data_IF_075159716223
#
_entry.id   IF_075159716223
#
_cell.length_a   1.000
_cell.length_b   1.000
_cell.length_c   1.000
_cell.angle_alpha   90.00
_cell.angle_beta   90.00
_cell.angle_gamma   90.00
#
_symmetry.space_group_name_H-M   'P 1'
#
loop_
_entity.id
_entity.type
_entity.pdbx_description
1 polymer ?
#
# COMPACT_ATOMS: atom_id res chain seq x y z
N UNK A 1 3.00 10.20 -24.46
CA UNK A 1 2.02 9.51 -23.18
C UNK A 1 1.53 11.19 -22.97
N UNK A 2 0.42 10.57 -22.30
CA UNK A 2 -1.18 11.50 -22.06
C UNK A 2 -0.94 10.77 -20.50
N UNK A 3 -1.14 11.76 -19.66
CA UNK A 3 -2.07 11.15 -17.78
C UNK A 3 -3.01 12.22 -17.52
N UNK A 4 -3.88 11.43 -16.54
CA UNK A 4 -5.27 12.43 -16.46
C UNK A 4 -4.91 13.16 -15.04
N UNK A 5 -4.13 12.73 -14.09
CA UNK A 5 -3.62 13.64 -13.15
C UNK A 5 -2.24 12.88 -12.34
N UNK A 6 -1.43 13.62 -11.58
CA UNK A 6 -0.79 13.31 -10.28
C UNK A 6 -1.52 13.17 -8.81
N UNK A 7 -1.44 12.52 -7.39
CA UNK A 7 -1.75 12.70 -6.29
C UNK A 7 -0.77 12.17 -5.51
N UNK A 8 -0.35 13.27 -4.58
CA UNK A 8 0.28 13.41 -4.04
C UNK A 8 -0.01 12.73 -2.86
N UNK A 9 1.04 11.77 -1.95
CA UNK A 9 0.25 11.20 -0.10
C UNK A 9 -0.44 10.69 -0.61
N UNK A 10 -0.90 9.59 -1.60
CA UNK A 10 -1.80 8.84 -1.52
C UNK A 10 -1.61 7.62 -0.75
N UNK A 11 -2.85 6.86 0.20
CA UNK A 11 -2.54 5.99 0.57
C UNK A 11 -3.29 4.74 -0.19
N UNK A 12 -4.28 4.95 -0.39
CA UNK A 12 -5.36 4.54 -1.54
C UNK A 12 -4.73 3.23 -2.80
N UNK A 13 -3.56 3.68 -3.28
CA UNK A 13 -2.76 2.74 -4.66
C UNK A 13 -1.78 2.16 -4.07
N UNK A 14 -1.34 1.59 -3.20
CA UNK A 14 -0.56 0.90 -2.54
C UNK A 14 -0.18 0.91 -1.35
N UNK A 15 1.27 0.26 -0.58
CA UNK A 15 1.26 0.72 0.45
C UNK A 15 2.76 2.04 0.90
N UNK A 16 2.33 2.78 1.95
CA UNK A 16 2.77 3.67 2.57
C UNK A 16 1.88 5.11 1.88
N UNK A 17 2.79 6.33 1.94
CA UNK A 17 2.47 7.31 1.43
C UNK A 17 3.25 7.18 0.11
N UNK A 18 2.20 7.52 -1.11
CA UNK A 18 2.94 7.52 -2.68
C UNK A 18 2.24 8.35 -3.28
N UNK A 19 3.40 8.83 -4.16
CA UNK A 19 3.15 9.37 -5.46
C UNK A 19 2.44 9.00 -6.38
N UNK A 20 1.03 9.23 -7.02
CA UNK A 20 0.61 8.35 -8.11
C UNK A 20 0.56 8.85 -8.89
N UNK A 21 0.37 8.56 -9.91
CA UNK A 21 0.71 8.96 -11.37
C UNK A 21 -0.42 7.72 -12.12
N UNK A 22 -1.59 8.88 -12.98
CA UNK A 22 -2.70 8.17 -13.47
C UNK A 22 -3.00 8.41 -15.18
N UNK A 23 -2.09 7.43 -15.85
CA UNK A 23 -1.75 7.64 -17.15
C UNK A 23 -3.02 7.51 -18.08
N UNK A 24 -3.51 7.79 -19.23
CA UNK A 24 -4.60 7.67 -19.83
C UNK A 24 -3.87 7.02 -20.75
N UNK A 25 -4.31 6.27 -21.76
CA UNK A 25 -4.44 5.16 -22.88
C UNK A 25 -5.05 3.51 -21.82
N UNK A 26 -6.03 2.93 -22.15
CA UNK A 26 -6.21 1.43 -21.74
C UNK A 26 -7.17 0.94 -22.86
N UNK A 27 -6.68 -0.40 -23.09
CA UNK A 27 -7.27 -1.11 -24.22
C UNK A 27 -8.33 -2.49 -23.54
N UNK A 28 -8.79 -2.47 -22.52
CA UNK A 28 -9.25 -3.46 -21.82
C UNK A 28 -10.80 -2.88 -21.82
N UNK A 29 -11.03 -1.83 -21.64
CA UNK A 29 -12.15 -1.45 -21.04
C UNK A 29 -13.40 -2.25 -19.81
N UNK A 30 -12.84 -2.53 -19.02
CA UNK A 30 -13.48 -3.05 -18.26
C UNK A 30 -14.84 -2.70 -17.72
N UNK A 31 -16.32 -3.15 -17.48
CA UNK A 31 -17.73 -2.49 -17.49
C UNK A 31 -17.22 -2.20 -15.81
N UNK A 32 -17.84 -1.01 -15.70
CA UNK A 32 -17.88 0.26 -14.40
C UNK A 32 -16.62 0.41 -14.38
N UNK A 33 -15.21 0.77 -15.10
CA UNK A 33 -14.13 1.13 -15.05
C UNK A 33 -14.25 2.52 -13.90
N UNK A 34 -13.67 2.50 -12.93
CA UNK A 34 -13.40 3.91 -12.15
C UNK A 34 -12.75 4.90 -12.91
N UNK A 35 -12.31 4.63 -14.07
CA UNK A 35 -11.69 6.02 -14.48
C UNK A 35 -12.00 5.96 -16.15
N UNK A 36 -13.12 5.40 -16.62
CA UNK A 36 -13.56 5.32 -18.08
C UNK A 36 -12.87 6.44 -18.85
N UNK A 37 -13.22 7.78 -18.61
CA UNK A 37 -12.07 8.66 -19.38
C UNK A 37 -10.63 8.17 -20.00
N UNK A 38 -9.87 7.46 -19.44
CA UNK A 38 -8.89 8.01 -18.87
C UNK A 38 -8.36 6.17 -20.28
N UNK A 39 -9.64 5.44 -20.97
CA UNK A 39 -9.52 5.12 -21.86
C UNK A 39 -8.86 5.54 -22.97
N UNK A 40 -9.41 6.54 -23.15
CA UNK A 40 -8.92 7.59 -24.57
C UNK A 40 -7.44 8.05 -24.40
N UNK A 41 -6.66 7.77 -24.91
CA UNK A 41 -4.72 7.57 -24.67
C UNK A 41 -4.67 9.14 -25.11
N UNK A 42 -5.44 9.68 -25.35
CA UNK A 42 -5.34 11.97 -25.48
C UNK A 42 -5.94 12.46 -24.29
N UNK A 43 -6.57 12.20 -23.51
CA UNK A 43 -7.22 12.73 -22.58
C UNK A 43 -6.25 12.93 -21.44
N UNK A 44 -6.51 14.00 -20.72
CA UNK A 44 -5.99 15.02 -19.39
C UNK A 44 -4.64 15.78 -20.30
N UNK A 45 -3.40 15.48 -19.51
CA UNK A 45 -2.62 16.36 -20.07
C UNK A 45 -1.35 15.50 -20.52
N UNK A 46 -0.68 16.29 -21.50
CA UNK A 46 0.60 15.80 -21.78
C UNK A 46 1.62 15.37 -20.93
N UNK A 47 2.69 14.09 -21.20
CA UNK A 47 3.98 14.85 -19.85
C UNK A 47 4.89 14.63 -20.42
N UNK A 48 5.28 15.40 -19.93
CA UNK A 48 6.74 16.27 -20.03
C UNK A 48 7.90 16.42 -19.08
N UNK A 49 9.27 16.54 -19.83
CA UNK A 49 10.13 16.43 -18.47
C UNK A 49 10.18 17.28 -17.12
N UNK A 50 8.98 18.17 -17.83
CA UNK A 50 8.21 19.25 -16.21
C UNK A 50 7.84 18.28 -15.16
N UNK A 51 6.81 17.48 -15.47
CA UNK A 51 6.14 16.25 -14.52
C UNK A 51 7.19 15.09 -14.33
N UNK A 52 7.93 14.95 -15.12
CA UNK A 52 8.91 14.12 -14.28
C UNK A 52 9.62 14.48 -13.31
N UNK A 53 10.15 15.83 -13.69
CA UNK A 53 10.83 16.49 -12.56
C UNK A 53 9.92 17.05 -11.49
N UNK A 54 8.86 17.03 -11.22
CA UNK A 54 7.38 17.28 -10.44
C UNK A 54 7.50 15.99 -9.88
N UNK A 55 7.22 14.76 -10.36
CA UNK A 55 7.20 13.60 -9.68
C UNK A 55 8.65 13.15 -8.99
N UNK A 56 9.77 13.25 -9.69
CA UNK A 56 11.34 13.03 -8.95
C UNK A 56 11.37 14.09 -7.70
N UNK A 57 10.67 15.48 -7.38
CA UNK A 57 10.85 15.84 -6.23
C UNK A 57 9.35 15.52 -5.04
N UNK A 58 8.68 15.11 -5.11
CA UNK A 58 7.69 14.34 -4.48
C UNK A 58 8.52 13.03 -4.33
N UNK A 59 9.35 12.53 -5.25
CA UNK A 59 9.88 11.08 -4.39
C UNK A 59 10.88 11.29 -3.56
N UNK A 60 11.86 12.36 -3.71
CA UNK A 60 12.93 12.79 -2.29
C UNK A 60 12.11 13.18 -0.88
N UNK A 61 11.33 13.49 -1.21
CA UNK A 61 10.59 13.80 0.33
C UNK A 61 10.50 12.40 0.99
N UNK A 62 11.41 12.63 2.32
CA UNK A 62 11.37 11.65 3.28
C UNK A 62 10.21 10.44 3.36
N UNK A 63 9.17 11.42 3.63
CA UNK A 63 7.89 10.31 3.73
C UNK A 63 7.05 9.31 2.67
N UNK A 64 7.28 9.63 1.60
CA UNK A 64 6.91 9.30 0.14
C UNK A 64 7.66 7.87 -0.22
N UNK A 65 7.28 6.79 0.17
CA UNK A 65 7.16 5.49 -0.08
C UNK A 65 7.86 5.06 -1.29
N UNK A 66 7.26 5.79 -2.47
CA UNK A 66 7.11 5.42 -3.75
C UNK A 66 6.06 5.80 -4.73
N UNK A 67 6.38 5.65 -5.89
CA UNK A 67 5.43 5.91 -7.15
C UNK A 67 4.58 4.15 -6.73
N UNK A 68 3.48 5.13 -7.79
CA UNK A 68 2.24 4.18 -7.97
C UNK A 68 1.95 4.30 -9.99
N UNK A 69 2.09 3.45 -10.39
CA UNK A 69 1.52 3.64 -12.01
C UNK A 69 0.15 3.17 -12.12
N UNK A 70 -0.95 4.22 -12.16
CA UNK A 70 -2.18 3.30 -12.88
C UNK A 70 -3.05 4.03 -13.37
N UNK A 71 -4.10 4.95 -13.46
CA UNK A 71 -5.46 4.96 -14.29
C UNK A 71 -5.85 4.57 -15.44
N UNK A 72 -5.10 4.60 -16.65
CA UNK A 72 -6.04 3.67 -18.01
C UNK A 72 -5.35 2.59 -17.38
N UNK A 73 -4.04 2.52 -18.55
CA UNK A 73 -2.83 1.18 -18.31
C UNK A 73 -1.36 1.64 -18.50
N UNK A 74 -0.85 1.55 -17.54
CA UNK A 74 0.66 2.11 -17.96
C UNK A 74 1.66 0.87 -18.83
N UNK A 75 0.93 -0.44 -19.37
CA UNK A 75 1.47 -1.06 -20.51
C UNK A 75 0.47 -1.34 -21.65
N UNK A 76 -0.45 0.17 -21.74
CA UNK A 76 -1.20 0.31 -23.04
C UNK A 76 0.31 1.08 -23.82
N UNK A 77 -0.16 -0.03 -25.04
CA UNK A 77 1.30 0.06 -26.02
C UNK A 77 2.05 1.07 -26.37
N UNK A 78 1.12 2.65 -26.35
CA UNK A 78 1.63 3.91 -26.81
C UNK A 78 2.65 4.44 -25.37
N UNK A 79 2.03 4.18 -24.21
CA UNK A 79 2.73 4.19 -22.82
C UNK A 79 3.66 3.69 -22.38
N UNK A 80 4.21 2.34 -23.40
CA UNK A 80 5.31 1.72 -22.74
C UNK A 80 6.66 2.41 -22.49
N UNK A 81 7.21 3.00 -23.73
CA UNK A 81 8.07 3.68 -23.68
C UNK A 81 8.56 4.62 -22.80
N UNK A 82 7.44 5.55 -22.50
CA UNK A 82 7.71 6.45 -21.20
C UNK A 82 7.70 5.74 -20.06
N UNK A 83 6.54 4.98 -19.53
CA UNK A 83 6.85 4.15 -18.37
C UNK A 83 8.19 4.04 -17.97
N UNK A 84 8.27 2.88 -19.22
CA UNK A 84 10.23 2.56 -19.27
C UNK A 84 10.68 3.95 -18.66
N UNK A 85 11.31 4.84 -19.14
CA UNK A 85 11.84 5.41 -19.07
C UNK A 85 11.53 6.11 -17.39
N UNK A 86 10.11 6.47 -16.79
CA UNK A 86 10.10 7.00 -15.72
C UNK A 86 10.59 5.92 -14.51
N UNK A 87 10.16 4.32 -14.55
CA UNK A 87 10.57 3.61 -13.74
C UNK A 87 12.17 3.10 -13.80
N UNK A 88 13.16 3.79 -14.69
CA UNK A 88 14.14 4.07 -14.74
C UNK A 88 14.77 4.34 -14.22
N UNK A 89 14.25 6.03 -14.61
CA UNK A 89 14.68 7.19 -14.18
C UNK A 89 14.74 6.92 -12.00
N UNK A 90 13.64 6.54 -11.67
CA UNK A 90 12.82 5.86 -10.39
C UNK A 90 14.32 5.19 -9.53
N UNK A 91 14.11 4.39 -10.59
CA UNK A 91 15.40 3.32 -9.84
C UNK A 91 16.93 3.71 -10.22
N UNK A 92 17.24 4.46 -11.06
CA UNK A 92 18.20 5.28 -11.17
C UNK A 92 18.82 6.00 -10.42
N UNK A 93 17.56 6.85 -9.74
CA UNK A 93 17.84 7.67 -8.20
C UNK A 93 17.70 7.35 -7.29
N UNK A 94 16.44 6.46 -6.55
CA UNK A 94 16.26 5.96 -5.51
C UNK A 94 16.66 4.56 -5.38
N UNK A 95 17.30 3.94 -6.33
CA UNK A 95 17.41 2.64 -5.89
C UNK A 95 16.13 1.43 -5.44
N UNK A 96 16.13 1.00 -4.34
CA UNK A 96 15.22 0.13 -3.31
C UNK A 96 14.85 1.13 -2.51
N UNK A 97 15.50 2.29 -1.76
CA UNK A 97 14.94 3.53 -1.25
C UNK A 97 13.10 3.64 -1.05
N UNK A 98 12.92 3.96 -3.11
CA UNK A 98 11.42 4.15 -3.39
C UNK A 98 10.97 2.73 -3.95
N UNK A 99 9.59 2.24 -3.47
CA UNK A 99 9.07 1.43 -4.18
C UNK A 99 8.27 1.93 -5.58
N UNK A 100 8.32 0.91 -6.33
CA UNK A 100 7.33 1.31 -7.16
C UNK A 100 6.42 -0.44 -7.93
N UNK A 101 4.92 0.70 -7.65
CA UNK A 101 4.23 0.06 -8.02
C UNK A 101 3.05 0.46 -9.06
N UNK A 102 2.80 -1.21 -10.10
CA UNK A 102 1.79 -0.80 -10.99
C UNK A 102 0.87 -1.69 -10.99
N UNK A 103 -0.23 -1.09 -11.61
CA UNK A 103 -1.58 -1.52 -12.09
C UNK A 103 -1.67 -1.44 -13.53
N UNK A 104 -2.21 -2.78 -13.66
CA UNK A 104 -2.51 -3.14 -15.62
C UNK A 104 -3.77 -3.99 -15.53
N UNK A 105 -4.56 -4.12 -16.58
CA UNK A 105 -5.62 -4.83 -16.66
C UNK A 105 -4.94 -6.61 -17.27
N UNK A 106 -3.75 -6.28 -17.44
CA UNK A 106 -2.49 -7.81 -18.22
C UNK A 106 -3.04 -8.39 -16.84
N UNK A 107 -2.99 -9.83 -16.47
CA UNK A 107 -2.80 -10.70 -16.29
C UNK A 107 -0.79 -10.73 -16.46
N UNK A 108 -0.21 -11.32 -15.32
CA UNK A 108 1.05 -11.54 -15.07
C UNK A 108 1.77 -12.50 -16.19
N UNK A 109 0.61 -13.98 -16.08
CA UNK A 109 0.79 -14.90 -17.25
C UNK A 109 0.57 -14.12 -18.79
N UNK A 110 -0.18 -13.21 -18.97
CA UNK A 110 -0.24 -12.84 -20.46
C UNK A 110 1.04 -11.81 -20.61
N UNK A 111 1.56 -11.10 -19.64
CA UNK A 111 3.30 -10.58 -19.48
C UNK A 111 3.96 -11.39 -19.50
N UNK A 112 3.98 -11.91 -18.97
CA UNK A 112 5.12 -13.12 -18.92
C UNK A 112 5.10 -13.74 -20.59
N UNK A 113 4.01 -13.82 -21.57
CA UNK A 113 3.89 -14.43 -23.05
C UNK A 113 4.85 -13.59 -23.93
N UNK A 114 4.34 -12.19 -23.32
CA UNK A 114 4.77 -11.19 -23.84
C UNK A 114 6.36 -10.70 -23.84
N UNK A 115 6.92 -11.19 -22.44
CA UNK A 115 8.18 -10.91 -22.33
C UNK A 115 9.33 -11.97 -23.36
N UNK A 116 8.57 -13.46 -22.99
CA UNK A 116 9.02 -14.58 -23.56
C UNK A 116 9.31 -14.50 -25.21
N UNK A 117 8.28 -13.75 -25.32
CA UNK A 117 8.14 -13.39 -26.97
C UNK A 117 8.90 -12.44 -27.28
N UNK A 118 9.56 -12.09 -26.90
CA UNK A 118 10.83 -10.64 -26.72
C UNK A 118 10.44 -9.38 -26.85
N UNK A 119 9.43 -8.99 -25.98
CA UNK A 119 9.25 -7.93 -25.82
C UNK A 119 9.57 -7.10 -24.68
N UNK A 120 11.24 -6.46 -25.44
CA UNK A 120 11.74 -5.79 -24.23
C UNK A 120 11.41 -4.62 -23.26
N UNK A 121 10.43 -3.97 -24.05
CA UNK A 121 9.68 -2.86 -22.95
C UNK A 121 8.98 -3.34 -22.01
N UNK A 122 8.22 -4.22 -22.17
CA UNK A 122 7.28 -5.12 -20.87
C UNK A 122 8.35 -5.90 -20.07
N UNK A 123 9.22 -6.74 -20.17
CA UNK A 123 10.52 -7.06 -19.15
C UNK A 123 11.32 -5.85 -18.32
N UNK A 124 11.89 -4.44 -19.30
CA UNK A 124 12.73 -3.76 -18.70
C UNK A 124 11.40 -2.82 -17.59
N UNK A 125 10.28 -2.74 -17.92
CA UNK A 125 9.58 -2.09 -17.18
C UNK A 125 9.12 -2.53 -15.81
N UNK A 126 8.98 -4.16 -16.20
CA UNK A 126 8.78 -5.35 -15.13
C UNK A 126 9.90 -5.65 -14.26
N UNK A 127 11.30 -5.33 -14.42
CA UNK A 127 12.36 -5.51 -13.81
C UNK A 127 12.67 -4.11 -12.79
N UNK A 128 12.11 -3.62 -13.16
CA UNK A 128 11.85 -2.23 -12.10
C UNK A 128 10.90 -1.95 -11.59
N UNK A 129 9.71 -2.39 -11.86
CA UNK A 129 8.62 -2.81 -11.05
C UNK A 129 8.76 -3.67 -9.61
N UNK A 130 8.56 -3.33 -8.30
CA UNK A 130 8.76 -4.14 -7.03
C UNK A 130 7.44 -4.64 -6.83
N UNK A 131 6.40 -3.94 -7.40
CA UNK A 131 4.85 -4.79 -7.04
C UNK A 131 3.93 -4.22 -7.83
N UNK A 132 3.26 -5.24 -8.85
CA UNK A 132 2.72 -5.44 -9.84
C UNK A 132 1.06 -5.60 -9.32
N UNK A 133 0.04 -5.28 -9.09
CA UNK A 133 -1.44 -5.07 -9.35
C UNK A 133 -1.93 -6.06 -10.51
N UNK A 134 -2.12 -7.12 -10.80
CA UNK A 134 -2.43 -7.84 -12.52
C UNK A 134 -3.39 -7.99 -12.35
N UNK A 135 -4.12 -8.35 -14.28
CA UNK A 135 -5.74 -8.85 -14.06
C UNK A 135 -6.60 -7.04 -14.47
N UNK A 136 -8.00 -7.38 -15.48
CA UNK A 136 -8.83 -6.73 -15.40
C UNK A 136 -9.77 -6.62 -14.16
N UNK A 137 -10.41 -5.16 -13.77
CA UNK A 137 -11.04 -5.23 -12.96
C UNK A 137 -12.95 -6.15 -13.42
N UNK A 138 -13.50 -6.78 -12.60
CA UNK A 138 -15.02 -7.41 -12.76
C UNK A 138 -15.35 -7.07 -11.84
N UNK A 139 -16.49 -6.56 -12.61
CA UNK A 139 -17.68 -5.78 -11.44
C UNK A 139 -18.28 -7.14 -10.80
N UNK A 140 -18.47 -7.86 -10.75
CA UNK A 140 -19.33 -9.13 -10.22
C UNK A 140 -18.55 -9.52 -9.30
N UNK A 141 -16.96 -9.44 -9.54
CA UNK A 141 -15.91 -9.84 -8.61
C UNK A 141 -14.91 -8.91 -7.36
N UNK A 142 -16.23 -7.37 -7.55
CA UNK A 142 -15.56 -6.80 -6.72
C UNK A 142 -16.11 -6.80 -5.06
N UNK A 143 -15.18 -6.72 -4.65
CA UNK A 143 -15.45 -7.48 -3.10
C UNK A 143 -15.48 -5.93 -1.99
N UNK A 144 -16.35 -5.97 -0.56
CA UNK A 144 -15.78 -4.81 0.25
C UNK A 144 -14.35 -5.31 1.24
N UNK A 145 -13.52 -4.38 1.51
CA UNK A 145 -12.37 -4.87 2.56
C UNK A 145 -11.20 -5.27 1.57
N UNK A 146 -11.40 -4.90 0.07
CA UNK A 146 -10.03 -5.45 -0.81
C UNK A 146 -8.84 -4.63 -0.37
N UNK A 147 -7.72 -4.79 -0.18
CA UNK A 147 -6.95 -3.75 0.12
C UNK A 147 -6.17 -3.72 -1.64
N UNK A 148 -6.06 -2.20 -2.20
CA UNK A 148 -5.29 -2.18 -2.90
C UNK A 148 -5.68 -2.42 -4.33
N UNK A 149 -6.53 -3.18 -4.54
CA UNK A 149 -7.57 -3.61 -5.71
C UNK A 149 -8.71 -3.52 -6.06
N UNK A 150 -9.24 -3.82 -6.68
CA UNK A 150 -10.84 -3.10 -7.34
C UNK A 150 -12.13 -4.63 -7.22
N UNK A 151 -10.86 -5.78 -7.57
CA UNK A 151 -12.23 -6.83 -7.49
C UNK A 151 -10.71 -8.04 -7.08
N UNK A 152 -11.13 -8.99 -6.65
CA UNK A 152 -10.98 -10.61 -5.89
C UNK A 152 -10.30 -10.86 -6.90
N UNK A 153 -10.11 -11.31 -8.65
CA UNK A 153 -9.91 -12.02 -9.25
C UNK A 153 -7.95 -11.38 -9.63
N UNK A 154 -8.00 -9.74 -9.17
CA UNK A 154 -6.64 -9.22 -9.13
C UNK A 154 -5.87 -9.92 -8.32
N UNK A 155 -4.09 -10.09 -8.81
CA UNK A 155 -3.29 -10.15 -7.72
C UNK A 155 -2.63 -9.16 -7.60
N UNK A 156 -1.89 -8.55 -6.50
CA UNK A 156 -0.89 -8.34 -5.64
C UNK A 156 0.29 -9.21 -5.48
N UNK A 157 1.26 -9.09 -6.73
CA UNK A 157 2.68 -10.19 -7.06
C UNK A 157 3.88 -9.02 -6.82
N UNK A 158 4.53 -9.08 -5.60
CA UNK A 158 5.71 -8.68 -5.05
C UNK A 158 6.88 -9.16 -6.51
N UNK A 159 7.76 -8.60 -7.25
CA UNK A 159 8.30 -9.02 -7.93
C UNK A 159 9.78 -8.80 -7.88
N UNK A 160 10.92 -9.31 -8.18
CA UNK A 160 12.05 -9.13 -8.31
C UNK A 160 12.71 -9.44 -9.58
N UNK A 161 13.61 -8.69 -10.18
CA UNK A 161 14.04 -8.64 -11.83
C UNK A 161 12.86 -9.56 -12.81
N UNK A 162 11.43 -8.86 -12.96
CA UNK A 162 10.71 -9.23 -13.39
C UNK A 162 9.65 -10.60 -13.17
N UNK A 163 10.25 -11.49 -11.97
CA UNK A 163 9.47 -12.62 -11.89
C UNK A 163 8.92 -12.20 -10.27
N UNK A 164 7.82 -12.91 -10.45
CA UNK A 164 7.19 -13.35 -9.22
C UNK A 164 8.23 -14.32 -8.21
N UNK A 165 8.29 -13.44 -6.90
CA UNK A 165 8.78 -14.12 -5.94
C UNK A 165 7.76 -14.46 -4.59
N UNK A 166 6.48 -13.33 -4.86
CA UNK A 166 5.74 -13.19 -3.54
C UNK A 166 4.20 -13.07 -4.24
N UNK A 167 3.27 -13.67 -3.26
CA UNK A 167 1.71 -13.08 -3.70
C UNK A 167 1.44 -12.61 -2.81
N UNK A 168 0.83 -11.28 -2.53
CA UNK A 168 0.37 -10.95 -1.48
C UNK A 168 -0.88 -10.58 -1.78
N UNK A 169 -2.21 -10.84 -0.86
CA UNK A 169 -3.64 -11.11 -0.29
C UNK A 169 -3.97 -11.51 -2.03
N UNK A 170 -4.02 -12.69 -1.62
CA UNK A 170 -4.98 -13.61 -2.34
C UNK A 170 -6.09 -14.13 -1.74
N UNK A 171 -7.54 -13.20 -1.65
CA UNK A 171 -8.55 -13.83 -1.03
C UNK A 171 -8.94 -14.89 0.09
N UNK A 172 -8.30 -16.13 -0.38
CA UNK A 172 -7.85 -17.33 1.02
C UNK A 172 -6.88 -16.73 1.62
N UNK A 173 -6.07 -16.03 1.40
CA UNK A 173 -5.39 -15.76 2.70
C UNK A 173 -5.41 -14.86 3.79
N UNK A 174 -6.47 -14.06 2.47
CA UNK A 174 -7.33 -12.90 3.87
C UNK A 174 -8.28 -14.07 4.93
N UNK A 175 -8.96 -14.96 4.48
CA UNK A 175 -9.67 -15.79 5.37
C UNK A 175 -8.82 -16.85 6.54
N UNK A 176 -7.45 -16.77 5.91
CA UNK A 176 -6.60 -17.70 6.50
C UNK A 176 -5.78 -16.52 7.27
N UNK A 177 -5.29 -15.17 7.46
CA UNK A 177 -4.63 -14.69 7.83
C UNK A 177 -4.94 -14.66 9.41
N UNK A 178 -6.43 -14.84 10.09
CA UNK A 178 -6.36 -14.99 11.37
C UNK A 178 -6.05 -16.30 11.73
N UNK A 179 -5.97 -17.66 10.79
CA UNK A 179 -5.28 -18.48 11.35
C UNK A 179 -3.79 -19.04 11.16
N UNK A 180 -2.91 -18.28 9.78
CA UNK A 180 -1.95 -18.15 9.33
C UNK A 180 -0.58 -17.67 10.72
N UNK A 181 -1.31 -17.05 11.96
CA UNK A 181 -0.31 -16.84 13.12
C UNK A 181 0.02 -17.76 14.09
N UNK A 182 0.24 -19.20 12.84
CA UNK A 182 0.42 -20.31 14.27
C UNK A 182 1.98 -21.33 13.53
N UNK A 183 2.12 -21.30 12.29
CA UNK A 183 3.04 -21.83 11.39
C UNK A 183 3.71 -21.91 10.36
N UNK A 184 4.28 -20.84 10.06
CA UNK A 184 5.24 -20.61 8.58
C UNK A 184 6.33 -19.10 9.93
N UNK A 185 7.29 -19.51 9.34
CA UNK A 185 8.49 -18.83 9.48
C UNK A 185 8.80 -17.63 8.33
N UNK A 186 7.66 -17.29 7.68
CA UNK A 186 7.87 -16.34 6.39
C UNK A 186 6.98 -15.43 6.10
N UNK A 187 5.81 -15.23 6.89
CA UNK A 187 4.86 -14.33 6.18
C UNK A 187 4.57 -12.78 6.71
N UNK A 188 5.20 -11.62 6.57
CA UNK A 188 4.80 -10.63 6.43
C UNK A 188 3.40 -9.80 8.13
N UNK A 189 4.13 -10.42 8.87
CA UNK A 189 3.80 -9.59 10.07
C UNK A 189 4.85 -8.38 9.97
N UNK A 190 3.94 -7.21 9.27
CA UNK A 190 4.04 -5.97 9.38
C UNK A 190 4.30 -4.97 10.54
N UNK A 191 5.78 -5.06 11.14
CA UNK A 191 5.95 -4.91 12.54
C UNK A 191 5.89 -2.90 12.54
N UNK A 192 5.16 -2.54 13.23
CA UNK A 192 4.09 -1.03 13.57
C UNK A 192 4.70 -1.00 14.86
N UNK A 193 5.39 0.09 14.98
CA UNK A 193 6.20 0.51 16.32
C UNK A 193 4.67 1.97 16.61
N UNK A 194 4.14 2.06 17.84
CA UNK A 194 3.51 3.48 18.38
C UNK A 194 4.09 3.88 19.46
N UNK A 195 4.60 5.13 19.18
CA UNK A 195 5.54 6.07 20.20
C UNK A 195 4.07 6.86 20.62
N UNK A 196 4.11 6.80 21.64
CA UNK A 196 3.18 8.02 22.64
C UNK A 196 3.99 8.91 23.35
N UNK A 197 4.08 9.98 23.21
CA UNK A 197 4.89 11.02 24.17
C UNK A 197 5.81 10.52 24.13
N UNK A 198 6.98 10.04 23.15
CA UNK A 198 8.41 10.12 23.30
C UNK A 198 8.93 8.66 24.30
N UNK A 199 7.63 8.23 25.04
CA UNK A 199 7.81 6.87 25.67
C UNK A 199 8.33 6.16 24.69
N UNK A 200 8.99 5.31 25.03
CA UNK A 200 9.95 3.93 24.03
C UNK A 200 8.76 3.03 24.19
N UNK A 201 8.69 2.38 22.28
CA UNK A 201 8.15 1.79 21.50
C UNK A 201 7.56 0.20 22.22
N UNK A 202 6.43 0.03 22.49
CA UNK A 202 6.02 -1.22 22.30
C UNK A 202 6.30 -2.09 20.89
N UNK A 203 7.10 -2.66 20.85
CA UNK A 203 7.39 -3.77 19.53
C UNK A 203 5.72 -4.71 19.28
N UNK A 204 4.91 -4.23 18.48
CA UNK A 204 3.96 -5.13 18.80
C UNK A 204 3.46 -5.99 17.57
N UNK A 205 3.95 -7.14 17.56
CA UNK A 205 3.62 -8.01 16.14
C UNK A 205 1.94 -7.81 16.28
N UNK A 206 1.24 -7.39 15.31
CA UNK A 206 0.22 -6.86 15.29
C UNK A 206 -0.68 -7.37 14.31
N UNK A 207 -2.03 -7.81 15.14
CA UNK A 207 -3.51 -7.80 13.82
C UNK A 207 -4.05 -6.83 13.60
N UNK A 208 -4.12 -5.26 13.82
CA UNK A 208 -4.20 -4.17 13.04
C UNK A 208 -4.19 -3.47 13.47
N UNK A 209 -3.10 -2.39 12.46
CA UNK A 209 -3.69 -1.28 12.93
C UNK A 209 -4.78 -0.19 11.79
N UNK A 210 -6.01 0.30 11.83
CA UNK A 210 -6.60 0.70 11.49
C UNK A 210 -6.78 2.57 10.98
N UNK A 211 -6.51 3.11 10.45
CA UNK A 211 -6.50 4.59 9.97
C UNK A 211 -7.69 4.95 9.10
N UNK A 212 -8.18 6.04 9.28
CA UNK A 212 -9.25 6.27 8.88
C UNK A 212 -9.32 7.82 8.71
N UNK A 213 -10.32 8.64 7.91
CA UNK A 213 -10.39 9.93 7.80
C UNK A 213 -11.56 10.26 8.35
N UNK A 214 -12.43 10.68 9.17
CA UNK A 214 -13.20 11.44 9.67
C UNK A 214 -14.39 12.47 8.96
N UNK A 215 -15.40 12.68 8.57
CA UNK A 215 -16.15 13.37 8.08
C UNK A 215 -15.53 15.13 8.23
N UNK A 216 -14.62 15.42 9.27
CA UNK A 216 -14.18 16.72 9.69
C UNK A 216 -12.40 16.86 8.92
N UNK A 217 -11.97 15.85 8.51
CA UNK A 217 -10.48 15.70 7.96
C UNK A 217 -10.09 15.42 9.22
N UNK A 218 -10.56 15.12 10.47
CA UNK A 218 -9.59 14.76 11.40
C UNK A 218 -9.33 12.92 11.41
N UNK A 219 -8.24 12.47 11.76
CA UNK A 219 -7.53 11.05 11.20
C UNK A 219 -7.96 10.21 12.96
N UNK A 220 -8.34 9.31 12.77
CA UNK A 220 -8.66 8.62 13.97
C UNK A 220 -7.91 7.46 13.17
N UNK A 221 -7.13 7.02 14.34
CA UNK A 221 -6.40 5.72 14.05
C UNK A 221 -6.65 4.79 15.90
N UNK A 222 -7.17 3.60 14.96
CA UNK A 222 -7.38 2.20 16.33
C UNK A 222 -6.25 1.38 15.87
N UNK A 223 -5.62 0.94 17.14
CA UNK A 223 -4.99 -0.17 16.95
C UNK A 223 -5.21 -1.26 18.26
N UNK A 224 -5.09 -2.57 17.52
CA UNK A 224 -5.04 -3.50 18.64
C UNK A 224 -4.11 -4.13 18.40
N UNK A 225 -3.74 -4.72 19.78
CA UNK A 225 -2.84 -5.54 20.33
C UNK A 225 -3.10 -6.66 21.05
N UNK A 226 -2.38 -7.64 20.90
CA UNK A 226 -2.31 -9.05 21.87
C UNK A 226 -2.01 -8.06 24.00
N UNK A 227 -2.95 -8.29 24.52
CA UNK A 227 -2.30 -8.16 25.71
C UNK A 227 -1.51 -8.97 26.26
N UNK A 228 -0.07 -8.62 26.28
CA UNK A 228 1.03 -9.11 27.01
C UNK A 228 1.04 -8.39 28.31
N UNK A 229 1.68 -8.86 29.68
CA UNK A 229 2.03 -8.53 31.22
C UNK A 229 2.58 -7.12 30.70
N UNK A 230 3.34 -6.80 29.46
CA UNK A 230 3.85 -5.57 29.41
C UNK A 230 2.93 -4.66 28.93
N UNK A 231 2.03 -4.63 27.85
CA UNK A 231 1.01 -3.91 27.43
C UNK A 231 -0.15 -3.91 28.46
N UNK A 232 -0.08 -4.81 29.05
CA UNK A 232 -1.35 -4.62 30.09
C UNK A 232 -0.90 -2.88 31.46
N UNK A 233 0.61 -3.17 32.19
CA UNK A 233 1.32 -2.26 32.72
C UNK A 233 1.26 -0.95 31.94
N UNK A 234 1.46 -0.72 30.75
CA UNK A 234 1.53 0.45 29.95
C UNK A 234 0.14 1.21 29.95
N UNK A 235 -1.23 0.39 30.25
CA UNK A 235 -2.63 1.04 30.09
C UNK A 235 -2.71 2.72 31.01
N UNK A 236 -2.03 2.11 32.35
CA UNK A 236 -2.43 3.25 33.05
C UNK A 236 -1.79 4.61 32.82
N UNK A 237 -0.61 4.69 31.67
CA UNK A 237 -0.10 5.62 31.27
C UNK A 237 -0.99 5.98 30.29
N UNK A 238 -1.96 5.77 29.66
CA UNK A 238 -2.77 6.73 28.82
C UNK A 238 -3.50 7.28 29.84
N UNK A 239 -4.06 8.33 29.62
CA UNK A 239 -4.95 9.37 30.17
C UNK A 239 -5.62 9.96 29.06
N UNK A 240 -7.21 8.62 29.00
CA UNK A 240 -7.97 9.28 28.16
C UNK A 240 -8.48 10.69 28.74
N UNK A 241 -8.28 11.65 28.24
CA UNK A 241 -8.89 13.22 28.17
C UNK A 241 -7.84 14.13 27.80
N UNK A 242 -5.80 13.25 27.48
CA UNK A 242 -5.43 14.28 27.38
C UNK A 242 -4.71 13.87 26.19
N UNK A 243 -4.18 15.48 25.68
CA UNK A 243 -3.60 15.05 23.71
C UNK A 243 -2.56 14.45 23.90
N UNK A 244 -2.15 13.32 23.29
CA UNK A 244 -0.80 12.79 23.09
C UNK A 244 -0.25 13.20 21.92
N UNK A 245 0.98 12.85 21.58
CA UNK A 245 2.17 13.05 20.42
C UNK A 245 1.88 11.49 20.21
N UNK A 246 1.65 11.14 19.03
CA UNK A 246 1.46 9.81 18.54
C UNK A 246 2.15 9.61 17.33
N UNK A 247 3.40 8.99 16.92
CA UNK A 247 3.97 8.32 15.93
C UNK A 247 3.91 7.15 15.74
N UNK A 248 3.47 6.18 14.66
CA UNK A 248 3.13 5.46 14.02
C UNK A 248 4.49 5.01 12.93
N UNK A 249 4.80 3.99 13.29
CA UNK A 249 6.30 4.08 12.62
C UNK A 249 6.08 2.64 11.94
N UNK A 250 6.28 1.73 10.67
CA UNK A 250 6.24 0.82 9.74
C UNK A 250 7.44 0.34 9.89
N UNK A 251 7.67 -0.93 10.11
CA UNK A 251 9.34 -1.76 9.64
C UNK A 251 8.92 -2.77 8.75
N UNK A 252 10.18 -3.62 7.82
CA UNK A 252 9.80 -4.12 7.13
C UNK A 252 10.58 -5.54 8.85
N UNK A 253 10.09 -6.66 7.78
CA UNK A 253 9.95 -7.95 8.30
C UNK A 253 11.34 -8.00 8.94
N UNK A 254 12.52 -8.19 8.07
CA UNK A 254 13.93 -8.38 8.17
C UNK A 254 14.51 -6.51 8.97
N UNK A 255 13.84 -5.95 9.41
CA UNK A 255 14.81 -4.91 9.50
C UNK A 255 15.04 -3.07 9.10
N UNK A 256 15.24 -3.64 7.38
CA UNK A 256 15.95 -3.03 6.43
C UNK A 256 15.40 -1.96 6.07
N UNK A 257 13.65 -1.56 6.37
CA UNK A 257 13.55 -0.15 6.60
C UNK A 257 12.24 0.14 7.42
N UNK A 258 12.52 1.26 7.96
CA UNK A 258 11.24 1.99 8.42
C UNK A 258 10.71 2.91 8.10
N UNK A 259 9.46 3.60 8.35
CA UNK A 259 8.76 5.21 8.00
C UNK A 259 7.87 5.06 8.89
N UNK A 260 7.86 6.60 9.32
CA UNK A 260 6.51 6.95 9.93
C UNK A 260 5.25 7.39 8.98
N UNK A 261 4.09 6.14 9.50
CA UNK A 261 2.79 6.44 8.91
C UNK A 261 2.29 7.27 9.02
N UNK A 262 2.12 7.79 10.46
CA UNK A 262 1.22 8.63 11.04
C UNK A 262 2.35 9.45 11.99
N UNK A 263 2.11 10.83 11.95
CA UNK A 263 3.34 11.62 13.26
C UNK A 263 1.79 12.60 13.17
N UNK A 264 1.99 13.27 14.57
CA UNK A 264 0.61 14.08 15.33
C UNK A 264 0.31 14.46 16.60
N UNK A 265 -0.77 15.21 16.86
CA UNK A 265 -0.89 15.20 18.24
C UNK A 265 -2.69 14.12 17.97
N UNK A 266 -2.81 13.78 18.77
CA UNK A 266 -3.88 12.73 19.04
C UNK A 266 -4.71 12.77 20.43
N UNK A 267 -5.88 13.01 20.73
CA UNK A 267 -6.61 13.00 21.84
C UNK A 267 -6.96 11.38 21.84
N UNK A 268 -6.29 10.86 22.66
CA UNK A 268 -6.74 8.89 23.83
C UNK A 268 -8.82 9.29 23.13
N UNK A 269 -9.44 8.60 22.91
CA UNK A 269 -10.57 8.40 23.19
C UNK A 269 -11.16 7.00 23.93
N UNK A 270 -10.26 6.28 23.93
CA UNK A 270 -10.54 5.02 24.90
C UNK A 270 -9.29 4.20 24.69
N UNK A 271 -9.36 3.16 25.67
CA UNK A 271 -8.17 2.26 25.91
C UNK A 271 -8.63 1.34 26.77
N UNK A 272 -9.09 0.33 26.09
CA UNK A 272 -9.60 -0.50 26.67
C UNK A 272 -8.68 -2.21 26.52
N UNK A 273 -9.53 -3.14 27.13
CA UNK A 273 -8.86 -4.38 26.75
C UNK A 273 -10.69 -5.45 26.58
N UNK A 274 -9.91 -6.26 25.47
CA UNK A 274 -11.36 -6.64 24.83
C UNK A 274 -10.92 -8.52 24.91
N UNK A 275 -11.78 -9.48 25.59
CA UNK A 275 -11.44 -10.78 25.48
C UNK A 275 -11.93 -10.98 23.79
N UNK A 276 -11.64 -11.72 23.22
CA UNK A 276 -11.65 -12.35 21.85
C UNK A 276 -11.42 -13.64 21.88
N UNK A 277 -12.29 -14.42 21.53
CA UNK A 277 -12.59 -15.93 21.01
C UNK A 277 -12.15 -16.03 20.04
N UNK A 278 -10.36 -16.95 20.10
CA UNK A 278 -10.50 -17.94 19.02
C UNK A 278 -10.48 -19.37 19.38
N UNK A 279 -11.48 -19.87 18.59
CA UNK A 279 -11.84 -21.49 18.38
C UNK A 279 -11.78 -22.19 19.71
N UNK A 280 -10.41 -22.17 20.36
CA UNK A 280 -10.29 -22.94 21.90
C UNK A 280 -9.92 -21.90 22.55
N UNK A 281 -9.23 -21.25 22.36
CA UNK A 281 -8.83 -19.88 23.26
C UNK A 281 -9.11 -18.86 23.23
N UNK A 282 -9.54 -18.28 24.89
CA UNK A 282 -9.82 -16.67 24.84
C UNK A 282 -8.49 -15.79 25.00
N UNK A 283 -8.16 -15.17 23.94
CA UNK A 283 -6.93 -14.42 24.23
C UNK A 283 -7.45 -12.62 24.73
N UNK A 284 -6.83 -11.88 25.27
CA UNK A 284 -7.25 -10.72 25.66
C UNK A 284 -6.39 -9.80 24.68
N UNK A 285 -6.94 -8.73 23.84
CA UNK A 285 -6.78 -7.88 22.96
C UNK A 285 -6.29 -6.13 23.93
N UNK A 286 -5.89 -5.31 23.47
CA UNK A 286 -5.79 -4.42 24.07
C UNK A 286 -6.25 -3.19 22.81
N UNK A 287 -7.11 -2.77 22.97
CA UNK A 287 -7.96 -1.44 21.74
C UNK A 287 -7.57 -0.09 22.10
N UNK A 288 -6.64 0.30 21.07
CA UNK A 288 -6.55 1.98 21.98
C UNK A 288 -7.14 3.20 20.43
N UNK A 289 -7.61 3.38 20.90
CA UNK A 289 -8.58 4.52 19.68
C UNK A 289 -8.08 5.89 20.28
N UNK A 290 -7.63 6.98 19.22
CA UNK A 290 -7.46 8.34 19.19
C UNK A 290 -7.74 8.48 17.72
N UNK A 291 -8.28 9.88 18.21
CA UNK A 291 -8.57 11.35 17.01
C UNK A 291 -7.27 12.24 16.86
N UNK A 292 -7.25 12.61 15.67
CA UNK A 292 -6.37 13.81 15.52
C UNK A 292 -6.93 14.68 16.32
N UNK A 293 -6.26 15.84 17.17
CA UNK A 293 -6.91 17.29 17.18
C UNK A 293 -6.96 18.29 16.54
#
# INVERSE_FOLDING_TARGET
>A
MNYSGIKYCDMMNGDGLRTVLFVSGCSHHCPSCHNPQTHDPCYGHQFTIGTMTEIMESLRMEFCSGLTLSGGDPLYPDNRNEVMRIVETVKGEFGNEKTIWLYTGYTYGELKKQMDGGDVSVRRILDCVDVLVDGPFILSRKRTGLHWRGSDNQNILRLEHGKVVHIIGQWEDYKDSVEYSRDSDAMLLRHYEIRVDDVECLRLCNKSVRMCLQDNNKLRLTARFFASDDVVNFLPSFDTGKDHHIIVTQFADDGSWNYNVVGGIFGCKSARIVSVQERDNTKDELVLEFVQV
#
